data_IF_969854828710
#
_entry.id   IF_969854828710
#
_cell.length_a   1.000
_cell.length_b   1.000
_cell.length_c   1.000
_cell.angle_alpha   90.00
_cell.angle_beta   90.00
_cell.angle_gamma   90.00
#
_symmetry.space_group_name_H-M   'P 1'
#
loop_
_entity.id
_entity.type
_entity.pdbx_description
1 polymer ?
#
# COMPACT_ATOMS: atom_id res chain seq x y z
N UNK A 1 -21.98 -17.69 -7.47
CA UNK A 1 -21.31 -17.50 -6.70
C UNK A 1 -20.52 -16.81 -5.93
N UNK A 2 -20.27 -15.83 -5.14
CA UNK A 2 -19.64 -14.77 -5.11
C UNK A 2 -18.37 -15.26 -4.02
N UNK A 3 -17.53 -14.40 -3.95
CA UNK A 3 -16.33 -14.09 -3.17
C UNK A 3 -16.35 -14.49 -1.64
N UNK A 4 -16.61 -15.13 -0.71
CA UNK A 4 -16.63 -14.88 0.56
C UNK A 4 -16.21 -13.71 1.33
N UNK A 5 -16.83 -13.32 2.62
CA UNK A 5 -16.66 -11.69 2.93
C UNK A 5 -15.21 -11.39 3.32
N UNK A 6 -14.23 -12.22 3.91
CA UNK A 6 -13.31 -12.43 4.66
C UNK A 6 -12.46 -12.40 3.04
N UNK A 7 -12.25 -13.26 2.17
CA UNK A 7 -12.03 -12.76 1.00
C UNK A 7 -11.99 -11.14 -0.06
N UNK A 8 -13.35 -11.00 -0.17
CA UNK A 8 -13.73 -9.87 -0.66
C UNK A 8 -13.20 -8.17 0.43
N UNK A 9 -12.61 -8.98 1.62
CA UNK A 9 -12.20 -7.92 2.15
C UNK A 9 -10.67 -7.76 2.16
N UNK A 10 -9.81 -8.93 1.78
CA UNK A 10 -8.18 -9.10 1.77
C UNK A 10 -8.41 -8.64 0.40
N UNK A 11 -9.07 -9.31 -0.55
CA UNK A 11 -9.40 -8.62 -2.32
C UNK A 11 -9.22 -6.76 -1.95
N UNK A 12 -10.13 -6.23 -1.58
CA UNK A 12 -10.37 -4.96 -1.51
C UNK A 12 -9.09 -3.76 -0.70
N UNK A 13 -8.44 -4.46 0.65
CA UNK A 13 -7.30 -4.47 0.95
C UNK A 13 -5.78 -4.51 0.15
N UNK A 14 -5.60 -5.32 -0.73
CA UNK A 14 -4.96 -5.66 -1.69
C UNK A 14 -4.75 -4.51 -2.98
N UNK A 15 -6.53 -4.31 -3.41
CA UNK A 15 -6.24 -3.55 -4.04
C UNK A 15 -5.75 -1.85 -3.40
N UNK A 16 -6.35 -1.59 -2.72
CA UNK A 16 -5.53 -0.09 -1.78
C UNK A 16 -4.47 -0.08 -1.74
N UNK A 17 -3.32 -1.58 -1.31
CA UNK A 17 -2.10 -1.39 -1.64
C UNK A 17 -1.60 -0.95 -2.64
N UNK A 18 -2.34 -1.10 -3.55
CA UNK A 18 -1.69 -1.17 -5.01
C UNK A 18 -1.99 0.25 -5.67
N UNK A 19 -2.80 0.58 -4.95
CA UNK A 19 -3.10 2.08 -5.34
C UNK A 19 -2.84 3.15 -4.98
N UNK A 20 -2.15 2.67 -3.17
CA UNK A 20 -1.22 3.36 -2.80
C UNK A 20 0.23 3.75 -3.32
N UNK A 21 0.84 1.91 -3.51
CA UNK A 21 1.66 2.62 -4.28
C UNK A 21 2.61 2.76 -5.17
N UNK A 22 1.09 3.14 -6.03
CA UNK A 22 1.27 3.55 -7.25
C UNK A 22 1.33 5.31 -7.22
N UNK A 23 0.04 5.71 -6.30
CA UNK A 23 0.56 7.25 -5.99
C UNK A 23 1.91 7.29 -4.97
N UNK A 24 2.37 6.95 -4.19
CA UNK A 24 3.21 6.87 -3.31
C UNK A 24 4.61 7.10 -4.13
N UNK A 25 4.53 6.55 -5.61
CA UNK A 25 5.75 5.92 -6.67
C UNK A 25 5.37 7.25 -7.52
N UNK A 26 4.52 7.93 -8.14
CA UNK A 26 4.52 8.80 -8.77
C UNK A 26 4.88 10.00 -7.70
N UNK A 27 4.41 10.41 -6.57
CA UNK A 27 4.89 11.81 -5.49
C UNK A 27 6.22 11.73 -5.31
N UNK A 28 6.68 10.41 -4.91
CA UNK A 28 8.24 9.97 -4.19
C UNK A 28 9.22 11.18 -5.08
N UNK A 29 9.52 11.39 -6.37
CA UNK A 29 10.21 12.01 -7.60
C UNK A 29 9.69 13.41 -7.11
N UNK A 30 8.56 14.00 -7.26
CA UNK A 30 7.98 15.11 -6.93
C UNK A 30 9.21 15.48 -5.37
N UNK A 31 8.67 14.42 -4.40
CA UNK A 31 9.31 15.19 -3.52
C UNK A 31 10.97 15.10 -3.33
N UNK A 32 11.66 14.69 -3.97
CA UNK A 32 12.89 14.53 -3.80
C UNK A 32 13.64 16.31 -4.82
N UNK A 33 12.32 16.76 -5.41
CA UNK A 33 12.73 17.77 -6.60
C UNK A 33 12.80 18.66 -5.79
N UNK A 34 11.39 18.86 -4.66
CA UNK A 34 10.85 19.92 -3.35
C UNK A 34 11.06 19.46 -1.97
N UNK A 35 12.22 19.44 -1.34
CA UNK A 35 12.54 18.80 -0.58
C UNK A 35 11.74 19.56 0.85
N UNK A 36 11.13 21.15 0.56
CA UNK A 36 10.89 21.73 1.95
C UNK A 36 9.47 22.09 1.31
N UNK A 37 8.68 21.04 0.83
CA UNK A 37 7.11 21.19 0.77
C UNK A 37 6.97 19.86 1.80
N UNK A 38 6.57 20.80 3.31
CA UNK A 38 5.99 19.96 4.43
C UNK A 38 5.03 19.40 4.40
N UNK A 39 3.93 20.51 3.54
CA UNK A 39 2.74 19.81 3.56
C UNK A 39 2.67 18.36 2.70
N UNK A 40 2.91 18.62 1.49
CA UNK A 40 3.15 16.90 0.71
C UNK A 40 3.98 16.04 1.41
N UNK A 41 4.68 16.10 1.66
CA UNK A 41 5.51 15.48 2.72
C UNK A 41 4.52 14.77 4.08
N UNK A 42 3.74 15.60 4.41
CA UNK A 42 2.60 14.46 5.67
C UNK A 42 1.52 13.76 5.04
N UNK A 43 1.18 14.46 3.79
CA UNK A 43 0.35 13.39 2.85
C UNK A 43 1.07 12.01 2.29
N UNK A 44 2.43 12.20 1.90
CA UNK A 44 3.06 11.01 1.57
C UNK A 44 3.41 10.41 2.78
N UNK A 45 3.76 10.76 3.50
CA UNK A 45 3.54 9.97 5.11
C UNK A 45 2.05 9.43 5.61
N UNK A 46 1.45 9.78 5.21
CA UNK A 46 0.20 9.11 5.86
C UNK A 46 -0.27 8.27 4.39
N UNK A 47 0.05 8.49 3.07
CA UNK A 47 -0.30 7.30 2.17
C UNK A 47 0.60 6.08 2.89
N UNK A 48 2.27 6.17 2.88
CA UNK A 48 2.99 5.06 3.48
C UNK A 48 3.00 4.30 4.76
N UNK A 49 2.31 5.43 5.48
CA UNK A 49 1.56 4.41 7.23
C UNK A 49 0.48 3.96 6.60
N UNK A 50 -0.48 3.96 5.66
CA UNK A 50 -1.62 3.40 5.49
C UNK A 50 -1.80 2.11 5.11
N UNK A 51 -0.56 2.24 4.03
CA UNK A 51 -0.32 1.28 3.02
C UNK A 51 0.39 -0.10 3.94
N UNK A 52 1.31 0.13 5.15
CA UNK A 52 2.37 -0.84 6.11
C UNK A 52 1.01 -1.27 6.85
N UNK A 53 -0.05 -0.69 7.40
CA UNK A 53 -1.02 -1.17 8.35
C UNK A 53 -1.55 -2.09 7.29
N UNK A 54 -2.07 -1.76 6.27
CA UNK A 54 -2.08 -2.91 5.49
C UNK A 54 -2.03 -3.95 5.43
N UNK A 55 -0.88 -3.69 4.94
CA UNK A 55 0.22 -5.03 4.75
C UNK A 55 0.51 -5.82 6.03
N UNK A 56 0.28 -5.32 7.25
CA UNK A 56 0.57 -5.63 8.01
C UNK A 56 -0.94 -6.46 8.28
N UNK A 57 -1.95 -6.25 8.01
CA UNK A 57 -3.22 -7.05 8.31
C UNK A 57 -3.09 -7.89 7.26
N UNK A 58 -2.51 -7.49 5.72
CA UNK A 58 -2.69 -8.75 4.84
C UNK A 58 -1.50 -10.00 5.66
N UNK A 59 -0.51 -9.73 5.73
CA UNK A 59 0.51 -10.76 6.21
C UNK A 59 -0.32 -11.01 7.78
N UNK A 60 -1.38 -10.82 8.83
CA UNK A 60 -1.80 -11.27 9.21
C UNK A 60 -2.67 -12.14 9.25
N UNK A 61 -4.15 -12.37 8.14
CA UNK A 61 -4.63 -12.77 8.09
C UNK A 61 -4.96 -13.76 5.87
N UNK A 62 -3.92 -13.18 5.77
CA UNK A 62 -3.78 -13.68 4.63
C UNK A 62 -2.44 -13.50 3.91
N UNK A 63 -1.39 -14.21 4.45
CA UNK A 63 -0.22 -14.26 4.34
C UNK A 63 0.43 -14.14 2.62
N UNK A 64 -0.10 -15.68 2.37
CA UNK A 64 0.04 -15.73 1.04
C UNK A 64 -0.26 -15.15 -0.18
N UNK A 65 -1.36 -14.44 0.43
CA UNK A 65 -1.29 -12.70 -0.79
C UNK A 65 -0.82 -11.68 -0.46
N UNK A 66 0.00 -11.60 0.92
CA UNK A 66 0.89 -10.19 1.29
C UNK A 66 2.04 -10.62 0.55
N UNK A 67 2.61 -12.16 0.73
CA UNK A 67 3.73 -12.76 0.01
C UNK A 67 3.51 -12.38 -1.64
N UNK A 68 2.51 -12.56 -2.25
CA UNK A 68 2.62 -12.03 -3.47
C UNK A 68 2.43 -10.76 -4.22
N UNK A 69 1.57 -10.19 -3.10
CA UNK A 69 1.62 -9.01 -3.35
C UNK A 69 2.86 -7.66 -3.41
N UNK A 70 3.74 -8.29 -2.51
CA UNK A 70 5.01 -7.77 -2.20
C UNK A 70 6.28 -8.04 -2.96
N UNK A 71 5.94 -9.55 -3.68
CA UNK A 71 6.75 -9.70 -4.79
C UNK A 71 6.17 -9.10 -6.33
N UNK A 72 5.03 -8.84 -6.87
CA UNK A 72 4.71 -8.21 -7.34
C UNK A 72 4.37 -6.74 -7.55
N UNK A 73 5.05 -6.29 -6.22
CA UNK A 73 5.01 -4.55 -6.71
C UNK A 73 6.73 -4.07 -5.86
N UNK A 74 7.02 -5.16 -5.62
CA UNK A 74 8.57 -5.07 -5.34
C UNK A 74 9.02 -4.15 -4.36
N UNK A 75 8.03 -4.53 -3.42
CA UNK A 75 8.10 -3.61 -2.15
C UNK A 75 9.52 -4.74 -1.28
N UNK A 76 9.59 -4.12 -0.42
CA UNK A 76 10.55 -5.05 0.43
C UNK A 76 9.98 -4.93 1.81
N UNK A 77 9.05 -5.81 2.14
CA UNK A 77 8.09 -6.24 3.66
C UNK A 77 6.94 -5.28 3.22
#
# INVERSE_FOLDING_TARGET
>A
MGMKMKEMINFNKTVQVALLTGRINELTPHFKANAKDHHGRRGLLRMVSRRRKLLDYLKSKDAGRYTALIAKLGLRK
#
